data_IF_574882463771
#
_entry.id   IF_574882463771
#
_cell.length_a   1.000
_cell.length_b   1.000
_cell.length_c   1.000
_cell.angle_alpha   90.00
_cell.angle_beta   90.00
_cell.angle_gamma   90.00
#
_symmetry.space_group_name_H-M   'P 1'
#
loop_
_entity.id
_entity.type
_entity.pdbx_description
1 polymer ?
#
# COMPACT_ATOMS: atom_id res chain seq x y z
N UNK A 1 11.38 -12.81 4.52
CA UNK A 1 12.11 -13.47 3.56
C UNK A 1 11.37 -14.36 4.03
N UNK A 2 10.93 -15.33 3.01
CA UNK A 2 10.40 -16.95 2.88
C UNK A 2 11.50 -17.37 2.00
N UNK A 3 12.01 -18.84 2.91
CA UNK A 3 12.71 -19.56 1.85
C UNK A 3 11.91 -20.63 1.00
N UNK A 4 12.84 -21.59 0.49
CA UNK A 4 12.69 -22.44 -0.39
C UNK A 4 12.22 -24.13 0.10
N UNK A 5 13.15 -23.88 1.34
CA UNK A 5 12.50 -24.92 2.29
C UNK A 5 11.10 -24.68 2.94
N UNK A 6 10.93 -23.43 3.52
CA UNK A 6 9.34 -23.03 4.43
C UNK A 6 8.36 -23.72 2.45
N UNK A 7 8.55 -23.15 1.76
CA UNK A 7 7.72 -23.50 0.69
C UNK A 7 7.29 -24.72 0.46
N UNK A 8 8.30 -25.43 0.11
CA UNK A 8 8.57 -26.58 -0.15
C UNK A 8 7.71 -27.88 0.79
N UNK A 9 8.47 -27.68 2.45
CA UNK A 9 7.46 -28.32 3.23
C UNK A 9 6.27 -27.83 4.02
N UNK A 10 5.92 -26.68 4.04
CA UNK A 10 4.63 -26.24 4.65
C UNK A 10 3.51 -27.02 4.41
N UNK A 11 2.71 -27.70 5.37
CA UNK A 11 1.61 -28.28 5.08
C UNK A 11 0.40 -27.31 4.72
N UNK A 12 -0.18 -26.88 3.58
CA UNK A 12 -0.88 -26.13 3.17
C UNK A 12 -2.44 -26.30 3.37
N UNK A 13 -2.75 -27.49 4.18
CA UNK A 13 -4.32 -28.31 4.07
C UNK A 13 -4.92 -27.76 5.19
N UNK A 14 -3.75 -27.29 6.17
CA UNK A 14 -4.10 -26.32 7.34
C UNK A 14 -4.81 -25.21 7.35
N UNK A 15 -4.50 -24.61 6.34
CA UNK A 15 -5.53 -23.41 5.75
C UNK A 15 -7.14 -23.95 5.54
N UNK A 16 -7.33 -25.02 4.20
CA UNK A 16 -8.91 -25.38 4.19
C UNK A 16 -9.44 -25.72 5.30
N UNK A 17 -8.53 -26.23 6.34
CA UNK A 17 -9.32 -26.74 8.02
C UNK A 17 -9.40 -25.62 8.80
N UNK A 18 -9.07 -24.37 8.96
CA UNK A 18 -9.06 -23.28 9.28
C UNK A 18 -10.53 -22.71 8.66
N UNK A 19 -10.41 -22.54 7.39
CA UNK A 19 -12.10 -22.13 6.18
C UNK A 19 -13.11 -22.77 6.89
N UNK A 20 -12.81 -23.90 7.02
CA UNK A 20 -14.34 -24.81 7.67
C UNK A 20 -14.36 -24.45 8.92
N UNK A 21 -13.57 -23.99 9.77
CA UNK A 21 -14.29 -24.16 11.20
C UNK A 21 -14.37 -22.81 11.59
N UNK A 22 -13.90 -21.54 10.56
CA UNK A 22 -14.60 -20.15 10.43
C UNK A 22 -15.99 -20.14 9.72
N UNK A 23 -16.48 -21.37 9.03
CA UNK A 23 -17.87 -21.67 8.62
C UNK A 23 -18.94 -21.99 9.56
N UNK A 24 -17.99 -22.42 10.23
CA UNK A 24 -18.93 -23.67 11.10
C UNK A 24 -19.29 -22.24 12.13
N UNK A 25 -18.06 -21.20 12.95
CA UNK A 25 -18.53 -20.82 13.74
C UNK A 25 -19.55 -19.38 13.02
N UNK A 26 -19.47 -18.81 11.83
CA UNK A 26 -20.47 -18.25 11.08
C UNK A 26 -21.82 -19.44 11.27
N UNK A 27 -22.04 -20.85 11.42
CA UNK A 27 -22.75 -21.05 11.26
C UNK A 27 -23.36 -20.94 13.23
N UNK A 28 -22.89 -20.86 13.81
CA UNK A 28 -22.73 -21.15 15.13
C UNK A 28 -23.52 -19.43 15.34
N UNK A 29 -22.64 -18.78 14.86
CA UNK A 29 -23.38 -17.33 15.22
C UNK A 29 -24.63 -16.98 14.35
N UNK A 30 -25.62 -17.69 13.53
CA UNK A 30 -26.50 -17.67 13.10
C UNK A 30 -27.35 -18.63 14.25
N UNK A 31 -27.31 -19.22 14.68
CA UNK A 31 -28.17 -20.27 16.07
C UNK A 31 -28.34 -19.05 16.90
N UNK A 32 -27.09 -18.10 17.43
CA UNK A 32 -27.09 -17.60 18.30
C UNK A 32 -28.09 -16.12 17.98
N UNK A 33 -27.47 -15.57 16.55
CA UNK A 33 -29.31 -14.51 16.21
C UNK A 33 -30.20 -15.06 15.89
N UNK A 34 -30.88 -16.00 15.56
CA UNK A 34 -32.26 -16.86 15.78
C UNK A 34 -32.68 -16.71 17.43
N UNK A 35 -31.53 -17.58 18.38
CA UNK A 35 -32.20 -17.38 19.84
C UNK A 35 -32.61 -15.99 19.93
N UNK A 36 -31.55 -15.32 19.76
CA UNK A 36 -31.90 -13.70 20.40
C UNK A 36 -33.09 -12.87 19.47
N UNK A 37 -33.35 -13.24 18.48
CA UNK A 37 -34.61 -12.70 17.53
C UNK A 37 -35.55 -13.09 18.35
N UNK A 38 -35.59 -14.56 18.90
CA UNK A 38 -36.88 -15.24 19.71
C UNK A 38 -37.08 -14.82 21.11
N UNK A 39 -36.54 -14.67 21.25
CA UNK A 39 -36.14 -14.95 23.51
C UNK A 39 -35.58 -13.43 23.39
N UNK A 40 -35.05 -12.57 22.89
CA UNK A 40 -34.67 -10.83 23.40
C UNK A 40 -35.79 -10.36 22.87
N UNK A 41 -34.82 -10.23 21.13
CA UNK A 41 -35.91 -9.13 20.61
C UNK A 41 -37.42 -9.17 20.64
N UNK A 42 -37.91 -10.13 20.20
CA UNK A 42 -39.52 -10.80 20.40
C UNK A 42 -40.40 -9.54 21.77
N UNK A 43 -39.53 -9.83 22.89
CA UNK A 43 -39.88 -8.75 24.30
C UNK A 43 -40.40 -7.74 23.76
N UNK A 44 -40.65 -7.11 22.55
CA UNK A 44 -40.27 -5.94 22.86
C UNK A 44 -41.40 -6.47 20.81
N UNK A 45 -42.79 -6.03 20.69
CA UNK A 45 -43.43 -5.28 21.41
C UNK A 45 -44.63 -6.13 22.08
N UNK A 46 -45.02 -6.45 23.13
CA UNK A 46 -46.23 -6.79 23.99
C UNK A 46 -47.04 -5.75 24.97
N UNK A 47 -48.28 -5.73 24.63
CA UNK A 47 -48.91 -5.13 25.82
C UNK A 47 -48.75 -4.17 27.06
N UNK A 48 -47.55 -4.89 27.60
CA UNK A 48 -47.31 -4.45 28.76
C UNK A 48 -45.99 -3.59 29.34
N UNK A 49 -45.40 -2.96 27.98
CA UNK A 49 -43.99 -2.19 28.06
C UNK A 49 -44.35 -1.03 26.85
N UNK A 50 -44.43 0.28 27.35
CA UNK A 50 -44.44 0.92 26.40
C UNK A 50 -43.57 2.24 27.06
N UNK A 51 -43.39 3.13 26.28
CA UNK A 51 -43.07 4.48 26.55
C UNK A 51 -41.25 4.40 26.03
N UNK A 52 -40.82 5.78 26.15
CA UNK A 52 -39.30 6.26 25.69
C UNK A 52 -38.54 4.81 25.53
N UNK A 53 -38.22 4.37 26.90
CA UNK A 53 -37.25 2.93 27.26
C UNK A 53 -37.93 2.28 26.73
N UNK A 54 -38.77 1.24 26.26
CA UNK A 54 -39.09 0.43 24.93
C UNK A 54 -38.53 0.53 23.79
N UNK A 55 -38.72 2.11 23.48
CA UNK A 55 -38.27 2.31 21.69
C UNK A 55 -37.06 2.29 22.17
N UNK A 56 -36.44 2.80 22.57
CA UNK A 56 -34.85 2.94 22.99
C UNK A 56 -34.32 1.02 23.05
N UNK A 57 -34.60 0.44 23.69
CA UNK A 57 -34.78 -0.61 23.89
C UNK A 57 -35.04 -1.64 22.53
N UNK A 58 -35.77 -1.34 21.84
CA UNK A 58 -36.25 -2.09 20.68
C UNK A 58 -34.79 -1.93 19.29
N UNK A 59 -34.67 -0.45 19.35
CA UNK A 59 -33.49 -0.19 18.01
C UNK A 59 -31.87 -0.77 18.80
N UNK A 60 -31.69 -0.74 20.57
CA UNK A 60 -30.34 -1.52 20.67
C UNK A 60 -30.95 -3.10 20.33
N UNK A 61 -31.48 -4.10 20.54
CA UNK A 61 -32.03 -5.26 19.96
C UNK A 61 -31.97 -5.38 18.69
N UNK A 62 -32.63 -4.71 18.05
CA UNK A 62 -32.30 -4.91 16.57
C UNK A 62 -30.57 -4.99 16.32
N UNK A 63 -29.95 -3.49 16.99
CA UNK A 63 -28.43 -3.38 16.25
C UNK A 63 -27.77 -4.40 16.83
N UNK A 64 -27.66 -4.92 17.92
CA UNK A 64 -26.80 -6.26 18.80
C UNK A 64 -27.65 -7.49 17.82
N UNK A 65 -28.43 -7.90 17.32
CA UNK A 65 -29.12 -8.83 15.88
C UNK A 65 -27.85 -8.78 14.69
N UNK A 66 -28.07 -6.88 14.47
CA UNK A 66 -27.52 -6.89 13.23
C UNK A 66 -25.69 -7.14 13.06
N UNK A 67 -25.28 -7.03 14.39
CA UNK A 67 -23.96 -7.66 15.32
C UNK A 67 -23.70 -8.97 14.87
N UNK A 68 -24.77 -9.86 15.33
CA UNK A 68 -24.65 -11.21 14.91
C UNK A 68 -24.53 -11.71 13.71
N UNK A 69 -25.80 -10.73 12.70
CA UNK A 69 -25.39 -11.26 11.16
C UNK A 69 -24.05 -10.68 10.80
N UNK A 70 -23.30 -9.39 10.82
CA UNK A 70 -22.40 -9.18 10.65
C UNK A 70 -21.22 -10.14 11.05
N UNK A 71 -21.10 -10.56 12.02
CA UNK A 71 -20.18 -11.37 12.60
C UNK A 71 -20.19 -12.84 11.73
N UNK A 72 -21.54 -13.17 11.10
CA UNK A 72 -21.77 -14.55 10.63
C UNK A 72 -21.09 -13.83 8.68
N UNK A 73 -21.01 -12.85 8.45
CA UNK A 73 -20.20 -11.90 6.87
C UNK A 73 -18.93 -12.30 7.36
N UNK A 74 -18.32 -11.50 8.30
CA UNK A 74 -17.06 -11.39 8.52
C UNK A 74 -16.69 -12.63 8.46
N UNK A 75 -17.26 -13.86 9.66
CA UNK A 75 -16.51 -14.95 9.51
C UNK A 75 -16.62 -15.81 8.15
N UNK A 76 -17.91 -15.64 7.61
CA UNK A 76 -17.59 -16.16 6.02
C UNK A 76 -16.10 -15.74 4.56
N UNK A 77 -16.53 -14.42 5.26
CA UNK A 77 -15.09 -13.17 4.31
C UNK A 77 -13.79 -14.03 5.01
N UNK A 78 -13.46 -13.93 5.92
CA UNK A 78 -12.29 -14.85 6.60
C UNK A 78 -12.04 -15.93 6.21
N UNK A 79 -13.02 -17.52 5.93
CA UNK A 79 -13.16 -18.45 5.30
C UNK A 79 -13.11 -18.41 3.76
N UNK A 80 -13.59 -17.38 3.43
CA UNK A 80 -12.88 -17.29 2.00
C UNK A 80 -11.74 -16.86 1.59
N UNK A 81 -11.07 -15.91 2.37
CA UNK A 81 -9.88 -15.74 1.97
C UNK A 81 -9.13 -16.86 2.44
N UNK A 82 -9.17 -17.71 3.50
CA UNK A 82 -8.45 -19.18 4.06
C UNK A 82 -8.78 -20.16 2.78
N UNK A 83 -9.64 -19.57 1.54
CA UNK A 83 -9.51 -20.88 0.57
C UNK A 83 -8.72 -20.11 -0.27
N UNK A 84 -8.60 -19.05 -0.64
CA UNK A 84 -8.11 -18.55 -2.12
C UNK A 84 -6.90 -18.12 -1.67
N UNK A 85 -6.28 -18.82 -0.76
CA UNK A 85 -4.90 -18.43 0.19
C UNK A 85 -4.35 -20.16 -0.33
N UNK A 86 -5.28 -20.90 0.13
CA UNK A 86 -5.12 -22.55 -0.04
C UNK A 86 -5.21 -22.79 -1.63
N UNK A 87 -5.75 -22.32 -2.30
CA UNK A 87 -5.72 -22.26 -3.64
C UNK A 87 -4.21 -21.98 -4.26
N UNK A 88 -4.21 -20.58 -4.03
CA UNK A 88 -3.11 -19.78 -4.50
C UNK A 88 -1.66 -20.53 -4.03
N UNK A 89 -1.60 -20.51 -2.96
CA UNK A 89 -0.31 -21.43 -2.49
C UNK A 89 -0.03 -22.29 -2.79
N UNK A 90 -1.29 -23.09 -3.06
CA UNK A 90 -0.94 -24.54 -4.10
C UNK A 90 -0.32 -24.49 -5.75
N UNK A 91 -0.68 -23.57 -6.54
CA UNK A 91 0.04 -23.46 -7.73
C UNK A 91 0.61 -22.51 -7.49
N UNK A 92 1.13 -21.56 -6.87
CA UNK A 92 2.61 -21.50 -6.32
C UNK A 92 3.56 -22.02 -5.81
N UNK A 93 3.31 -22.83 -5.21
CA UNK A 93 4.27 -24.18 -4.64
C UNK A 93 4.39 -25.11 -5.67
N UNK A 94 3.48 -25.70 -6.72
CA UNK A 94 3.69 -26.24 -8.24
C UNK A 94 4.51 -25.06 -9.14
N UNK A 95 5.03 -23.86 -8.79
CA UNK A 95 5.80 -23.42 -9.99
C UNK A 95 6.69 -23.14 -9.21
N UNK A 96 7.16 -23.23 -7.83
CA UNK A 96 8.43 -23.66 -7.07
C UNK A 96 8.83 -25.11 -7.43
N UNK A 97 8.24 -25.76 -7.56
CA UNK A 97 8.68 -26.98 -7.80
C UNK A 97 8.84 -27.50 -9.02
N UNK A 98 8.20 -26.74 -9.99
CA UNK A 98 8.90 -26.36 -11.69
C UNK A 98 10.11 -25.92 -11.89
N UNK A 99 10.09 -25.09 -11.69
CA UNK A 99 11.33 -24.23 -11.47
C UNK A 99 12.31 -25.00 -11.01
N UNK A 100 12.63 -25.87 -10.00
CA UNK A 100 13.19 -26.50 -9.97
C UNK A 100 13.74 -27.51 -10.39
N UNK A 101 12.29 -28.28 -11.18
CA UNK A 101 12.33 -29.34 -12.26
C UNK A 101 13.13 -28.82 -13.61
N UNK A 102 12.91 -28.01 -13.85
CA UNK A 102 13.87 -27.00 -14.88
C UNK A 102 15.11 -26.78 -14.76
N UNK A 103 15.72 -26.57 -13.36
CA UNK A 103 17.59 -26.21 -13.02
C UNK A 103 17.83 -27.49 -13.29
N UNK A 104 16.65 -29.30 -12.74
CA UNK A 104 17.77 -30.21 -12.73
C UNK A 104 17.76 -30.95 -13.93
N UNK A 105 16.63 -30.45 -14.87
CA UNK A 105 16.49 -30.78 -16.49
C UNK A 105 17.83 -30.00 -17.04
N UNK A 106 18.26 -28.63 -16.41
CA UNK A 106 19.40 -28.42 -17.37
C UNK A 106 20.49 -28.87 -16.92
N UNK A 107 20.57 -29.80 -16.01
CA UNK A 107 22.24 -30.16 -15.74
C UNK A 107 22.35 -29.90 -14.09
N UNK A 108 21.48 -29.13 -13.59
CA UNK A 108 21.96 -28.49 -11.71
C UNK A 108 21.29 -29.40 -10.76
N UNK A 109 21.99 -29.40 -9.81
CA UNK A 109 22.11 -29.87 -8.54
C UNK A 109 21.38 -28.52 -7.58
N UNK A 110 19.93 -28.97 -7.37
CA UNK A 110 19.31 -27.81 -6.39
C UNK A 110 19.74 -28.49 -4.70
N UNK A 111 19.79 -27.48 -3.76
CA UNK A 111 20.04 -27.61 -2.13
C UNK A 111 18.90 -27.20 -1.84
N UNK A 112 18.78 -27.86 -0.13
CA UNK A 112 17.61 -27.37 0.34
C UNK A 112 17.68 -26.09 0.57
N UNK A 113 18.80 -25.17 0.14
CA UNK A 113 17.80 -23.58 0.50
C UNK A 113 17.31 -23.25 -1.07
N UNK A 114 17.49 -24.28 -2.02
CA UNK A 114 17.09 -23.15 -3.38
C UNK A 114 18.07 -23.36 -3.78
N UNK A 115 19.41 -23.28 -4.14
CA UNK A 115 20.77 -22.89 -4.44
C UNK A 115 20.86 -23.92 -5.54
N UNK A 116 20.90 -22.86 -6.90
CA UNK A 116 21.29 -24.13 -8.27
C UNK A 116 22.75 -24.28 -7.99
N UNK A 117 23.80 -25.82 -8.12
CA UNK A 117 25.19 -25.54 -8.65
C UNK A 117 25.28 -26.82 -9.96
N UNK A 118 25.77 -26.74 -10.74
CA UNK A 118 26.19 -27.68 -11.70
C UNK A 118 26.09 -29.05 -11.22
N UNK A 119 25.98 -30.06 -11.59
CA UNK A 119 25.40 -31.39 -11.35
C UNK A 119 26.60 -32.47 -12.05
N UNK A 120 28.52 -32.22 -10.85
CA UNK A 120 29.60 -33.00 -11.96
C UNK A 120 29.24 -34.14 -11.58
N UNK A 121 28.42 -35.05 -11.21
CA UNK A 121 28.26 -36.28 -11.07
C UNK A 121 27.54 -36.96 -12.47
N UNK A 122 27.13 -35.62 -13.32
CA UNK A 122 26.68 -36.19 -14.66
C UNK A 122 27.81 -36.06 -15.68
N UNK A 123 28.94 -36.02 -15.37
CA UNK A 123 30.23 -35.45 -16.44
C UNK A 123 31.29 -36.82 -16.10
N UNK A 124 31.27 -36.92 -16.91
CA UNK A 124 31.91 -39.33 -17.08
C UNK A 124 33.50 -38.57 -17.42
N UNK A 125 33.92 -37.63 -17.84
CA UNK A 125 35.77 -37.01 -17.79
C UNK A 125 35.72 -36.30 -17.20
N UNK A 126 36.72 -36.65 -15.90
CA UNK A 126 37.57 -35.94 -15.14
C UNK A 126 38.56 -34.93 -15.88
N UNK A 127 38.88 -34.93 -17.11
CA UNK A 127 39.47 -33.47 -17.74
C UNK A 127 38.38 -32.77 -17.92
N UNK A 128 37.47 -32.80 -18.56
CA UNK A 128 36.31 -31.77 -19.25
C UNK A 128 35.50 -31.33 -17.59
N UNK A 129 35.59 -32.03 -16.62
CA UNK A 129 34.94 -31.71 -15.19
C UNK A 129 35.51 -30.61 -14.77
N UNK A 130 36.98 -30.42 -14.91
CA UNK A 130 38.09 -29.83 -14.35
C UNK A 130 38.15 -28.31 -15.53
N UNK A 131 37.98 -28.54 -16.87
CA UNK A 131 37.56 -27.22 -17.61
C UNK A 131 36.37 -26.47 -17.13
N UNK A 132 35.28 -27.55 -17.16
CA UNK A 132 34.11 -26.62 -16.65
C UNK A 132 33.79 -25.79 -15.27
N UNK A 133 34.74 -26.72 -14.39
CA UNK A 133 34.86 -25.87 -12.98
C UNK A 133 35.46 -24.38 -13.45
N UNK A 134 36.55 -24.08 -14.26
CA UNK A 134 37.25 -23.07 -14.71
C UNK A 134 36.29 -21.79 -15.58
N UNK A 135 35.23 -22.44 -16.10
CA UNK A 135 34.40 -21.76 -17.27
C UNK A 135 33.74 -20.22 -16.60
N UNK A 136 33.82 -19.10 -16.47
CA UNK A 136 33.18 -18.29 -15.92
C UNK A 136 31.64 -18.19 -16.22
N UNK A 137 31.39 -19.01 -17.68
CA UNK A 137 29.90 -18.76 -18.07
C UNK A 137 28.86 -20.23 -17.59
N UNK A 138 29.91 -21.50 -16.53
CA UNK A 138 29.19 -22.13 -15.81
C UNK A 138 28.48 -21.45 -14.65
N UNK A 139 29.24 -20.41 -13.61
CA UNK A 139 29.12 -19.45 -12.84
C UNK A 139 27.60 -18.51 -13.03
N UNK A 140 27.88 -18.27 -14.20
CA UNK A 140 26.58 -17.66 -14.33
C UNK A 140 25.18 -17.81 -14.29
N UNK A 141 25.44 -19.49 -15.15
CA UNK A 141 24.62 -20.42 -15.13
C UNK A 141 23.85 -21.12 -14.12
N UNK A 142 24.53 -20.96 -12.95
CA UNK A 142 24.30 -21.81 -11.49
C UNK A 142 23.66 -20.49 -10.83
N UNK A 143 24.10 -19.06 -11.05
CA UNK A 143 23.37 -17.94 -10.34
C UNK A 143 22.07 -17.53 -11.30
N UNK A 144 21.65 -17.69 -12.50
CA UNK A 144 20.63 -17.90 -13.02
C UNK A 144 19.26 -18.27 -12.83
N UNK A 145 19.58 -19.91 -12.72
CA UNK A 145 19.01 -21.08 -12.15
C UNK A 145 18.66 -20.64 -10.88
N UNK A 146 19.65 -20.24 -9.83
CA UNK A 146 19.57 -20.13 -8.84
C UNK A 146 18.52 -18.80 -8.74
N UNK A 147 18.36 -17.61 -9.12
CA UNK A 147 17.79 -16.45 -9.65
C UNK A 147 16.48 -16.99 -9.62
N UNK A 148 16.24 -17.78 -11.13
CA UNK A 148 14.92 -18.36 -11.31
C UNK A 148 13.79 -18.85 -9.68
N UNK A 149 14.55 -20.15 -9.41
CA UNK A 149 14.05 -20.69 -7.91
C UNK A 149 13.89 -19.12 -7.25
N UNK A 150 14.58 -18.23 -7.24
CA UNK A 150 14.19 -17.49 -5.81
C UNK A 150 12.89 -16.82 -6.27
N UNK A 151 12.83 -16.23 -7.55
CA UNK A 151 11.93 -15.31 -8.04
C UNK A 151 10.58 -16.09 -7.32
N UNK A 152 10.48 -17.56 -8.27
CA UNK A 152 9.18 -18.70 -7.98
C UNK A 152 9.19 -17.95 -6.35
N UNK A 153 9.85 -18.18 -5.48
CA UNK A 153 9.76 -18.35 -3.89
C UNK A 153 9.51 -16.99 -3.86
N UNK A 154 9.30 -15.68 -4.43
CA UNK A 154 9.55 -14.62 -4.19
C UNK A 154 8.10 -14.44 -4.48
N UNK A 155 7.13 -14.54 -5.12
CA UNK A 155 6.22 -14.65 -5.89
C UNK A 155 5.31 -15.57 -4.68
N UNK A 156 5.41 -16.33 -3.62
CA UNK A 156 4.98 -17.12 -2.48
C UNK A 156 5.28 -16.14 -1.50
N UNK A 157 6.22 -15.33 -1.36
CA UNK A 157 5.94 -14.48 -0.04
C UNK A 157 5.28 -12.90 -0.52
N UNK A 158 5.38 -12.65 -1.77
CA UNK A 158 4.05 -11.41 -1.94
C UNK A 158 2.66 -11.85 -2.11
N UNK A 159 2.69 -13.30 -2.40
CA UNK A 159 1.14 -13.31 -2.19
C UNK A 159 0.65 -13.45 -0.62
N UNK A 160 1.52 -14.06 0.27
CA UNK A 160 1.44 -14.41 1.48
C UNK A 160 1.26 -13.02 2.13
N UNK A 161 1.64 -12.17 1.76
CA UNK A 161 1.33 -10.45 2.43
C UNK A 161 0.41 -10.01 1.93
N UNK A 162 0.19 -10.47 0.89
CA UNK A 162 -1.39 -10.14 0.48
C UNK A 162 -2.54 -10.81 1.06
N UNK A 163 -2.18 -12.46 1.34
CA UNK A 163 -3.06 -13.14 2.12
C UNK A 163 -3.15 -12.02 3.69
N UNK A 164 -2.25 -11.65 4.33
CA UNK A 164 -1.71 -10.62 5.50
C UNK A 164 -2.78 -9.84 5.70
N UNK A 165 -2.11 -9.06 4.34
CA UNK A 165 -3.39 -7.82 4.36
C UNK A 165 -5.14 -8.01 4.30
N UNK A 166 -5.52 -8.82 3.36
CA UNK A 166 -6.73 -9.20 2.98
C UNK A 166 -7.46 -10.07 4.32
N UNK A 167 -6.72 -10.53 5.23
CA UNK A 167 -7.22 -10.87 7.06
C UNK A 167 -7.15 -9.78 7.73
N UNK A 168 -6.35 -8.49 7.71
CA UNK A 168 -5.96 -7.26 8.48
C UNK A 168 -7.44 -6.68 8.37
N UNK A 169 -7.67 -6.56 6.62
CA UNK A 169 -8.61 -5.58 6.16
C UNK A 169 -10.03 -6.19 6.56
N UNK A 170 -10.25 -7.44 6.12
CA UNK A 170 -11.53 -7.97 6.09
C UNK A 170 -12.31 -7.85 7.68
N UNK A 171 -11.77 -7.83 8.51
CA UNK A 171 -11.76 -7.75 9.95
C UNK A 171 -12.52 -5.99 10.59
N UNK A 172 -11.64 -4.72 9.73
CA UNK A 172 -12.09 -3.78 10.40
C UNK A 172 -13.37 -3.50 9.54
N UNK A 173 -14.34 -3.21 10.50
CA UNK A 173 -15.84 -2.24 10.78
C UNK A 173 -15.75 -0.95 10.38
N UNK A 174 -15.72 -0.41 9.17
CA UNK A 174 -15.58 0.85 8.70
C UNK A 174 -17.27 1.45 8.66
N UNK A 175 -18.17 0.88 8.92
CA UNK A 175 -19.32 2.02 9.18
C UNK A 175 -19.78 2.15 10.09
N UNK A 176 -18.96 3.36 10.25
CA UNK A 176 -19.70 4.54 11.62
C UNK A 176 -20.96 4.75 11.76
N UNK A 177 -22.14 4.34 11.08
CA UNK A 177 -23.48 4.44 10.80
C UNK A 177 -24.38 3.31 11.16
N UNK A 178 -23.75 2.07 11.55
CA UNK A 178 -24.77 0.93 11.65
C UNK A 178 -25.06 1.09 12.82
N UNK A 179 -24.75 1.69 14.14
CA UNK A 179 -25.39 1.50 15.55
C UNK A 179 -24.39 1.53 16.28
N UNK A 180 -22.96 0.45 15.82
CA UNK A 180 -21.92 0.62 16.83
C UNK A 180 -20.65 1.24 16.13
N UNK A 181 -19.61 1.24 17.17
CA UNK A 181 -18.68 1.83 17.26
C UNK A 181 -17.56 0.41 17.07
N UNK A 182 -16.83 0.18 16.33
CA UNK A 182 -15.94 -1.37 16.09
C UNK A 182 -16.78 -2.40 16.55
N UNK A 183 -17.57 -2.66 15.80
CA UNK A 183 -18.52 -3.86 15.52
C UNK A 183 -17.76 -4.86 14.73
N UNK A 184 -18.54 -5.76 14.36
CA UNK A 184 -18.46 -6.81 13.32
C UNK A 184 -18.51 -6.25 11.71
N UNK A 185 -17.61 -6.41 11.22
CA UNK A 185 -17.21 -6.07 9.73
C UNK A 185 -18.77 -6.52 8.76
N UNK A 186 -20.04 -6.22 9.07
CA UNK A 186 -21.29 -6.22 8.08
C UNK A 186 -21.02 -6.59 6.72
N UNK A 187 -19.74 -5.77 6.10
CA UNK A 187 -19.84 -5.94 4.48
C UNK A 187 -18.76 -6.35 4.09
N UNK A 188 -18.02 -7.10 5.32
CA UNK A 188 -16.78 -8.07 5.06
C UNK A 188 -16.71 -8.58 3.15
N UNK A 189 -15.66 -8.75 2.60
CA UNK A 189 -15.85 -9.49 1.41
C UNK A 189 -14.24 -10.43 1.49
N UNK A 190 -14.20 -11.18 0.79
CA UNK A 190 -13.25 -11.97 0.79
C UNK A 190 -12.28 -11.73 -0.45
N UNK A 191 -11.42 -10.49 -0.54
CA UNK A 191 -10.72 -9.84 -1.36
C UNK A 191 -9.58 -10.06 -1.40
N UNK A 192 -8.25 -10.82 -1.25
CA UNK A 192 -7.08 -10.86 -1.88
C UNK A 192 -6.25 -9.95 -3.04
N UNK A 193 -5.60 -8.86 -2.42
CA UNK A 193 -5.12 -7.95 -3.32
C UNK A 193 -4.20 -8.58 -4.30
N UNK A 194 -4.12 -8.29 -5.77
CA UNK A 194 -3.42 -8.80 -6.53
C UNK A 194 -1.74 -9.06 -6.13
N UNK A 195 -1.11 -9.79 -6.55
CA UNK A 195 0.08 -9.74 -6.96
C UNK A 195 1.14 -9.17 -8.46
N UNK A 196 2.54 -9.56 -7.88
CA UNK A 196 3.41 -9.35 -9.30
C UNK A 196 2.61 -7.80 -10.24
N UNK A 197 2.61 -7.88 -11.52
CA UNK A 197 2.79 -6.35 -12.08
C UNK A 197 0.96 -5.81 -12.18
N UNK A 198 0.24 -6.44 -11.61
CA UNK A 198 -0.84 -6.24 -11.13
C UNK A 198 -0.71 -5.24 -9.64
N UNK A 199 -0.24 -5.80 -8.98
CA UNK A 199 0.11 -5.36 -7.68
C UNK A 199 0.88 -3.88 -7.73
N UNK A 200 1.62 -3.51 -8.51
CA UNK A 200 2.17 -2.99 -8.78
C UNK A 200 1.45 -1.49 -9.38
N UNK A 201 1.02 -1.76 -10.03
CA UNK A 201 -0.47 -1.23 -11.04
C UNK A 201 -1.89 -0.61 -9.95
N UNK A 202 -1.87 -1.35 -8.97
CA UNK A 202 -2.82 -1.10 -7.57
C UNK A 202 -1.89 0.28 -7.25
N UNK A 203 -1.11 -0.30 -6.19
CA UNK A 203 -0.19 0.42 -6.00
C UNK A 203 -0.16 2.39 -6.22
N UNK A 204 0.23 2.24 -7.36
CA UNK A 204 -0.36 3.29 -8.07
C UNK A 204 -1.64 4.13 -8.73
N UNK A 205 -2.42 3.27 -8.49
CA UNK A 205 -3.66 3.59 -8.35
C UNK A 205 -4.00 4.48 -6.97
N UNK A 206 -3.61 3.29 -5.61
CA UNK A 206 -3.67 3.30 -4.51
C UNK A 206 -3.22 4.60 -3.77
N UNK A 207 -2.01 4.42 -4.33
CA UNK A 207 -1.03 5.77 -3.98
C UNK A 207 -1.87 7.55 -4.25
N UNK A 208 -2.17 7.53 -5.44
CA UNK A 208 -2.50 8.53 -6.07
C UNK A 208 -4.12 8.77 -5.33
N UNK A 209 -4.95 8.20 -5.12
CA UNK A 209 -5.87 7.93 -4.47
C UNK A 209 -5.79 8.48 -2.71
N UNK A 210 -4.72 8.02 -2.23
CA UNK A 210 -4.12 8.18 -0.59
C UNK A 210 -4.17 9.63 -0.81
N UNK A 211 -2.98 10.10 -1.67
CA UNK A 211 -2.72 11.16 -1.54
C UNK A 211 -3.22 12.51 -1.84
N UNK A 212 -4.41 11.95 -2.80
CA UNK A 212 -5.53 12.89 -2.75
C UNK A 212 -6.07 13.31 -2.19
N UNK A 213 -6.70 12.50 -1.34
CA UNK A 213 -7.72 12.36 0.16
C UNK A 213 -6.70 12.98 1.38
N UNK A 214 -5.30 12.62 1.42
CA UNK A 214 -4.54 13.72 2.55
C UNK A 214 -4.48 15.20 1.90
N UNK A 215 -4.44 15.44 0.24
CA UNK A 215 -4.51 17.11 -0.22
C UNK A 215 -6.05 17.34 0.29
N UNK A 216 -6.64 17.03 0.14
CA UNK A 216 -7.87 17.88 0.22
C UNK A 216 -8.27 17.49 2.19
N UNK A 217 -7.97 16.94 3.02
CA UNK A 217 -7.56 17.27 4.00
C UNK A 217 -7.12 18.11 4.73
N UNK A 218 -6.00 18.10 3.93
CA UNK A 218 -4.88 18.93 4.42
C UNK A 218 -4.48 20.86 4.65
N UNK A 219 -5.30 21.17 3.13
CA UNK A 219 -5.51 22.03 2.24
C UNK A 219 -6.82 23.05 2.88
N UNK A 220 -7.41 21.83 4.16
CA UNK A 220 -8.86 22.53 4.90
C UNK A 220 -8.31 22.37 6.43
N UNK A 221 -7.26 21.99 7.16
CA UNK A 221 -7.04 22.02 8.26
C UNK A 221 -6.82 23.64 8.54
N UNK A 222 -6.84 23.08 10.27
CA UNK A 222 -6.07 24.71 10.74
C UNK A 222 -4.61 24.87 11.37
N UNK A 223 -4.01 23.91 10.46
CA UNK A 223 -2.67 24.15 10.60
C UNK A 223 -2.28 25.00 9.04
N UNK A 224 -3.11 24.95 7.95
CA UNK A 224 -2.99 24.98 6.44
C UNK A 224 -3.67 26.87 6.91
N UNK A 225 -4.83 26.96 7.69
CA UNK A 225 -5.38 28.28 7.81
C UNK A 225 -4.32 29.36 8.79
N UNK A 226 -4.05 28.68 9.84
CA UNK A 226 -2.76 29.48 10.32
C UNK A 226 -1.64 30.11 9.79
N UNK A 227 -0.91 28.76 9.00
CA UNK A 227 0.03 29.45 7.61
C UNK A 227 -0.60 30.36 7.08
N UNK A 228 -1.49 30.39 6.18
CA UNK A 228 -2.12 31.56 5.27
C UNK A 228 -2.23 32.77 6.57
N UNK A 229 -2.76 32.90 7.62
CA UNK A 229 -2.46 34.49 8.15
C UNK A 229 -1.18 34.70 8.21
N UNK A 230 0.29 33.46 8.64
CA UNK A 230 1.25 34.16 8.57
C UNK A 230 1.82 34.95 7.63
N UNK A 231 1.33 34.14 5.92
CA UNK A 231 2.12 34.19 5.22
C UNK A 231 1.24 35.55 4.74
N UNK A 232 0.20 36.02 4.71
CA UNK A 232 -0.43 36.96 4.14
C UNK A 232 0.20 38.45 4.10
N UNK A 233 0.70 38.81 3.34
CA UNK A 233 0.79 40.20 2.65
C UNK A 233 -0.59 41.19 3.38
N UNK A 234 -0.03 42.37 4.15
CA UNK A 234 -0.79 43.50 4.47
C UNK A 234 -1.47 44.38 3.48
N UNK A 235 -2.82 44.72 4.14
CA UNK A 235 -3.23 45.54 2.75
C UNK A 235 -2.63 46.80 3.01
N UNK A 236 -2.48 47.81 2.24
CA UNK A 236 -2.10 49.17 2.11
C UNK A 236 -2.98 49.97 3.47
N UNK A 237 -3.87 49.75 3.76
CA UNK A 237 -4.71 50.07 4.38
C UNK A 237 -4.85 49.52 6.18
N UNK A 238 -4.26 48.26 6.28
CA UNK A 238 -3.84 47.74 7.36
C UNK A 238 -2.73 48.32 8.54
N UNK A 239 -2.46 49.51 7.69
CA UNK A 239 -0.95 50.00 8.67
C UNK A 239 -0.86 50.65 10.09
N UNK A 240 -0.54 49.80 10.83
CA UNK A 240 -0.40 49.95 12.41
C UNK A 240 -0.74 48.29 13.69
N UNK A 241 -1.11 48.03 12.57
CA UNK A 241 -1.48 46.54 13.28
C UNK A 241 -0.72 45.43 12.83
N UNK A 242 0.35 45.01 13.84
CA UNK A 242 1.46 43.94 13.47
C UNK A 242 0.92 42.81 13.62
N UNK A 243 0.21 42.30 12.16
CA UNK A 243 -0.53 40.81 11.67
C UNK A 243 -0.14 40.44 10.44
N UNK A 244 0.31 39.39 10.53
CA UNK A 244 0.65 38.30 8.89
C UNK A 244 1.89 38.94 8.74
N UNK A 245 3.04 38.84 8.72
CA UNK A 245 4.30 39.01 8.55
C UNK A 245 5.70 38.17 8.79
N UNK A 246 5.41 37.08 9.58
CA UNK A 246 6.25 36.43 10.18
C UNK A 246 6.76 34.94 9.23
N UNK A 247 7.53 34.52 7.95
CA UNK A 247 8.01 33.93 7.59
C UNK A 247 8.59 33.04 7.84
N UNK A 248 8.95 33.04 9.34
CA UNK A 248 9.92 32.43 9.71
C UNK A 248 9.58 31.52 10.63
N UNK A 249 8.34 31.80 11.57
CA UNK A 249 7.28 31.19 12.35
C UNK A 249 6.57 30.22 11.27
N UNK A 250 6.55 31.04 9.83
CA UNK A 250 5.66 29.96 8.81
C UNK A 250 6.42 28.39 8.97
N UNK A 251 7.67 28.93 8.14
CA UNK A 251 9.00 27.89 8.08
C UNK A 251 9.54 27.15 9.44
N UNK A 252 8.65 27.59 10.19
CA UNK A 252 9.21 26.40 11.47
C UNK A 252 7.75 25.68 11.63
N UNK A 253 6.92 26.36 11.32
CA UNK A 253 5.69 25.52 11.53
C UNK A 253 5.44 24.28 10.39
N UNK A 254 5.85 24.63 9.05
CA UNK A 254 5.83 24.02 7.69
C UNK A 254 6.47 22.58 7.93
N UNK A 255 8.13 23.39 8.81
CA UNK A 255 9.51 22.21 8.75
C UNK A 255 8.83 21.12 9.73
N UNK A 256 8.27 21.35 10.91
CA UNK A 256 7.38 20.51 11.95
C UNK A 256 6.73 19.75 11.34
N UNK A 257 5.80 19.67 10.41
CA UNK A 257 4.57 19.12 9.76
C UNK A 257 5.43 17.86 8.46
N UNK A 258 6.39 18.64 7.58
CA UNK A 258 7.25 18.20 6.57
C UNK A 258 8.41 16.89 7.53
N UNK A 259 8.80 17.23 8.48
CA UNK A 259 9.74 16.28 8.91
C UNK A 259 9.38 14.92 8.98
N UNK A 260 10.54 14.23 8.72
CA UNK A 260 10.52 12.54 9.24
C UNK A 260 9.47 12.15 10.54
N UNK A 261 8.35 11.21 10.16
CA UNK A 261 7.91 10.96 11.31
C UNK A 261 6.84 11.64 11.66
N UNK A 262 6.42 12.75 10.55
CA UNK A 262 5.57 13.54 11.64
C UNK A 262 4.45 13.37 10.72
N UNK A 263 3.43 14.36 10.35
CA UNK A 263 1.80 13.95 10.20
C UNK A 263 1.80 13.68 8.56
N UNK A 264 2.57 14.87 8.00
CA UNK A 264 3.09 14.99 6.45
C UNK A 264 4.10 14.38 5.83
N UNK A 265 4.95 13.15 6.75
CA UNK A 265 5.52 12.68 6.19
C UNK A 265 5.21 11.16 5.77
N UNK A 266 4.94 11.18 4.54
CA UNK A 266 3.93 10.07 3.42
C UNK A 266 4.85 8.93 2.89
N UNK A 267 6.75 9.26 2.87
CA UNK A 267 7.16 8.52 2.60
C UNK A 267 6.55 7.00 3.33
N UNK A 268 7.05 7.07 4.70
CA UNK A 268 6.88 5.73 5.67
C UNK A 268 6.12 5.19 5.94
N UNK A 269 4.61 5.83 5.74
CA UNK A 269 3.05 5.69 5.45
C UNK A 269 3.16 5.12 4.29
N UNK A 270 3.33 4.96 3.38
CA UNK A 270 3.41 4.78 1.76
C UNK A 270 4.10 2.84 2.01
N UNK A 271 5.36 3.07 2.87
CA UNK A 271 6.44 1.68 2.49
C UNK A 271 5.23 0.76 3.60
N UNK A 272 4.85 1.53 4.97
CA UNK A 272 4.46 0.53 5.59
C UNK A 272 3.05 0.11 4.99
N UNK A 273 1.73 0.75 4.13
CA UNK A 273 0.67 0.62 3.75
C UNK A 273 0.75 -0.75 2.70
N UNK A 274 2.07 -0.62 1.98
CA UNK A 274 2.29 -1.37 0.78
C UNK A 274 3.59 -2.43 1.17
N UNK A 275 4.03 -2.58 2.77
CA UNK A 275 4.74 -3.32 2.72
C UNK A 275 6.51 -3.77 2.00
N UNK A 276 6.87 -2.23 1.62
CA UNK A 276 7.72 -2.23 0.68
C UNK A 276 9.51 -2.64 1.18
N UNK A 277 9.95 -3.66 0.77
CA UNK A 277 10.75 -4.42 1.29
C UNK A 277 12.30 -4.45 0.57
N UNK A 278 11.70 -4.45 -0.67
CA UNK A 278 13.09 -4.95 -1.38
C UNK A 278 12.69 -3.53 -2.91
N UNK A 279 13.98 -3.68 -3.30
CA UNK A 279 14.15 -2.18 -4.52
C UNK A 279 13.38 -2.26 -5.14
N UNK A 280 12.49 -3.32 -6.06
CA UNK A 280 11.86 -3.05 -7.22
C UNK A 280 10.06 -2.59 -6.66
N UNK A 281 10.23 -2.85 -5.23
CA UNK A 281 8.75 -3.01 -4.71
C UNK A 281 8.51 -1.12 -4.18
N UNK A 282 9.61 -0.23 -4.32
CA UNK A 282 9.21 1.17 -4.79
C UNK A 282 9.25 1.41 -5.66
N UNK A 283 8.83 1.15 -6.65
CA UNK A 283 8.83 1.50 -8.29
C UNK A 283 7.38 1.27 -8.67
N UNK A 284 5.95 2.00 -8.86
CA UNK A 284 4.96 1.90 -9.63
C UNK A 284 4.66 1.85 -11.03
N UNK A 285 3.89 0.62 -11.11
CA UNK A 285 3.86 0.57 -12.68
C UNK A 285 2.92 1.33 -12.82
N UNK A 286 2.71 2.51 -13.85
CA UNK A 286 1.52 2.91 -14.62
C UNK A 286 0.52 2.25 -15.23
N UNK A 287 -0.78 1.89 -15.09
CA UNK A 287 -1.81 1.21 -15.30
C UNK A 287 -1.90 1.22 -17.27
N UNK A 288 -1.70 0.60 -17.79
CA UNK A 288 -1.57 0.35 -19.48
C UNK A 288 0.05 1.30 -20.12
N UNK A 289 0.73 1.30 -19.04
CA UNK A 289 1.69 1.84 -19.86
C UNK A 289 3.27 0.99 -19.42
N UNK A 290 4.55 0.74 -20.29
CA UNK A 290 5.59 0.32 -19.89
C UNK A 290 6.51 1.51 -19.12
N UNK A 291 6.25 1.84 -17.85
CA UNK A 291 6.66 2.76 -17.29
C UNK A 291 6.20 2.86 -15.77
N UNK A 292 7.37 2.95 -15.09
CA UNK A 292 7.49 2.68 -13.51
C UNK A 292 7.63 3.86 -12.77
N UNK A 293 6.88 4.54 -11.52
CA UNK A 293 7.45 5.49 -11.15
C UNK A 293 7.73 5.50 -9.47
N UNK A 294 8.65 6.00 -8.97
CA UNK A 294 9.25 6.12 -7.23
C UNK A 294 8.24 6.41 -6.84
N UNK A 295 8.05 5.41 -5.57
CA UNK A 295 6.77 5.78 -4.75
C UNK A 295 6.65 7.66 -4.25
N UNK A 296 7.99 8.07 -4.03
CA UNK A 296 7.72 9.74 -2.87
C UNK A 296 7.45 10.41 -4.29
N UNK A 297 7.24 10.02 -5.11
CA UNK A 297 6.37 11.50 -6.15
C UNK A 297 5.18 11.63 -5.34
N UNK A 298 4.30 11.13 -5.33
CA UNK A 298 2.90 11.08 -4.23
C UNK A 298 3.32 12.37 -3.56
N UNK A 299 4.18 12.14 -2.28
CA UNK A 299 4.56 13.21 -1.26
C UNK A 299 4.98 14.00 -1.61
N UNK A 300 6.21 13.87 -2.99
CA UNK A 300 6.69 15.64 -3.59
C UNK A 300 5.45 16.12 -4.40
N UNK A 301 4.54 15.84 -4.61
CA UNK A 301 3.02 16.23 -5.57
C UNK A 301 2.63 17.09 -4.31
N UNK A 302 1.95 16.44 -2.80
CA UNK A 302 1.52 16.57 -2.01
C UNK A 302 2.58 18.13 -1.33
N UNK A 303 3.44 17.76 -1.55
CA UNK A 303 4.70 18.94 -0.59
C UNK A 303 4.23 20.33 -1.41
N UNK A 304 4.19 20.11 -2.99
CA UNK A 304 3.78 21.44 -3.77
C UNK A 304 2.57 21.79 -3.56
N UNK A 305 1.75 21.22 -3.38
CA UNK A 305 -0.06 21.20 -3.70
C UNK A 305 -0.35 22.18 -2.28
N UNK A 306 0.07 21.56 -1.01
CA UNK A 306 -0.08 21.78 0.22
C UNK A 306 0.38 23.11 0.54
N UNK A 307 1.46 23.19 0.17
CA UNK A 307 2.72 24.02 0.38
C UNK A 307 1.73 25.88 -0.30
N UNK A 308 1.64 25.37 -1.40
CA UNK A 308 0.83 26.55 -2.39
C UNK A 308 -0.51 26.98 -1.80
N UNK A 309 -1.49 26.39 -1.13
CA UNK A 309 -2.29 26.49 -0.31
C UNK A 309 -2.05 27.05 0.88
N UNK A 310 -0.92 26.77 1.78
CA UNK A 310 -0.58 27.69 2.77
C UNK A 310 -0.16 28.55 2.58
N UNK A 311 0.37 29.40 1.29
CA UNK A 311 0.42 30.57 0.46
C UNK A 311 1.61 30.54 0.31
N UNK A 312 3.00 30.06 0.60
CA UNK A 312 4.43 30.13 0.49
C UNK A 312 4.30 30.02 -1.25
N UNK A 313 5.57 30.90 -1.56
CA UNK A 313 5.72 30.91 -2.77
C UNK A 313 6.72 30.23 -3.87
N UNK A 314 6.42 29.59 -4.31
CA UNK A 314 7.20 28.46 -5.46
C UNK A 314 8.97 28.25 -5.07
N UNK A 315 9.57 29.37 -5.16
CA UNK A 315 10.86 29.77 -4.60
C UNK A 315 11.76 29.30 -3.33
N UNK A 316 10.67 29.89 -2.50
CA UNK A 316 10.54 29.22 -1.34
C UNK A 316 10.28 27.78 -0.64
N UNK A 317 9.32 27.25 -1.24
CA UNK A 317 8.99 25.79 -1.11
C UNK A 317 9.85 25.03 -1.32
N UNK A 318 10.53 25.25 -2.95
CA UNK A 318 11.84 24.54 -3.51
C UNK A 318 13.47 24.49 -2.58
N UNK A 319 13.65 25.79 -2.38
CA UNK A 319 14.64 26.07 -1.61
C UNK A 319 14.20 25.42 -0.14
N UNK A 320 13.21 25.14 0.42
CA UNK A 320 12.79 24.72 1.79
C UNK A 320 13.04 23.27 1.65
N UNK A 321 12.58 22.56 0.70
CA UNK A 321 12.78 21.18 0.29
C UNK A 321 14.43 20.63 0.29
N UNK A 322 15.50 21.89 -0.61
CA UNK A 322 16.08 21.13 -0.82
C UNK A 322 17.34 21.51 0.84
N UNK A 323 16.77 22.43 1.33
CA UNK A 323 17.66 22.77 3.13
C UNK A 323 16.96 21.65 4.02
N UNK A 324 15.63 20.93 3.89
CA UNK A 324 15.39 19.87 4.54
C UNK A 324 16.38 18.48 4.28
N UNK A 325 16.65 18.60 3.12
CA UNK A 325 17.22 17.93 2.61
C UNK A 325 18.65 17.29 2.72
N UNK A 326 19.47 18.47 2.93
CA UNK A 326 20.60 18.67 3.12
C UNK A 326 21.41 18.35 4.86
N UNK A 327 20.23 18.27 5.77
CA UNK A 327 20.16 17.93 7.52
C UNK A 327 19.87 16.73 7.13
N UNK A 328 18.55 16.37 6.56
CA UNK A 328 18.19 14.78 6.61
C UNK A 328 18.05 14.02 5.66
N UNK A 329 19.66 13.40 5.29
CA UNK A 329 19.77 12.56 4.44
C UNK A 329 18.68 12.17 2.95
N UNK A 330 18.88 12.75 1.69
CA UNK A 330 18.76 12.27 0.51
C UNK A 330 19.25 13.51 -0.76
N UNK A 331 19.56 13.62 -1.41
CA UNK A 331 19.85 14.25 -2.73
C UNK A 331 19.00 14.81 -3.02
N UNK A 332 18.44 15.93 -3.40
CA UNK A 332 17.26 16.31 -4.00
C UNK A 332 17.79 16.83 -5.67
N UNK A 333 17.19 15.64 -6.43
CA UNK A 333 16.90 15.51 -7.42
C UNK A 333 16.31 16.07 -8.63
N UNK A 334 16.79 16.15 -10.15
CA UNK A 334 15.54 16.76 -10.99
C UNK A 334 14.15 16.31 -11.11
N UNK A 335 13.55 15.02 -10.36
CA UNK A 335 12.31 14.31 -10.70
C UNK A 335 11.73 14.75 -9.05
N UNK A 336 12.57 15.50 -8.08
CA UNK A 336 11.51 15.66 -6.63
C UNK A 336 11.12 17.67 -7.24
N UNK A 337 12.04 17.96 -7.99
CA UNK A 337 11.87 19.46 -8.60
C UNK A 337 10.38 19.47 -9.45
N UNK A 338 10.68 18.16 -10.24
CA UNK A 338 9.71 18.41 -11.56
C UNK A 338 8.08 17.87 -10.65
N UNK A 339 7.85 16.86 -9.47
CA UNK A 339 6.79 16.40 -9.00
C UNK A 339 6.62 17.45 -8.01
N UNK A 340 6.95 18.03 -7.41
CA UNK A 340 7.29 19.18 -6.01
C UNK A 340 6.86 20.39 -7.20
N UNK A 341 6.71 20.68 -8.25
CA UNK A 341 6.52 21.85 -9.33
C UNK A 341 5.17 21.44 -9.46
N UNK A 342 4.94 20.29 -9.71
CA UNK A 342 3.41 20.12 -10.68
C UNK A 342 2.35 19.71 -9.55
N UNK A 343 2.50 19.30 -8.52
CA UNK A 343 1.96 20.08 -7.02
C UNK A 343 1.52 21.42 -6.83
N UNK A 344 2.56 22.17 -7.07
CA UNK A 344 2.05 23.71 -6.75
C UNK A 344 1.37 24.12 -8.11
N UNK A 345 1.15 24.21 -9.48
CA UNK A 345 1.10 23.98 -10.72
C UNK A 345 -0.50 23.93 -10.65
N UNK A 346 -0.65 22.21 -10.05
CA UNK A 346 -1.83 21.78 -9.64
C UNK A 346 -3.22 22.63 -8.69
N UNK A 347 -2.77 23.69 -7.80
CA UNK A 347 -3.12 24.03 -6.81
C UNK A 347 -3.08 25.43 -7.75
N UNK A 348 -2.45 26.20 -8.06
CA UNK A 348 -2.57 27.62 -8.93
C UNK A 348 -3.42 27.08 -9.70
N UNK A 349 -3.65 26.23 -10.35
CA UNK A 349 -4.51 26.15 -11.31
C UNK A 349 -5.86 25.82 -11.16
N UNK A 350 -6.47 25.09 -10.33
CA UNK A 350 -7.46 24.58 -9.45
C UNK A 350 -7.77 24.78 -8.10
N UNK A 351 -6.90 25.25 -7.37
CA UNK A 351 -6.69 25.74 -6.04
C UNK A 351 -7.44 24.51 -5.23
N UNK A 352 -8.21 24.62 -3.57
CA UNK A 352 -9.09 23.50 -3.49
C UNK A 352 -10.07 22.24 -4.35
N UNK A 353 -10.55 23.14 -5.26
CA UNK A 353 -11.69 22.42 -6.31
C UNK A 353 -10.59 21.61 -7.08
N UNK A 354 -9.49 21.33 -6.82
CA UNK A 354 -8.86 20.08 -7.40
C UNK A 354 -10.08 18.62 -7.69
N UNK A 355 -10.26 18.11 -8.63
CA UNK A 355 -10.84 16.63 -8.86
C UNK A 355 -9.53 15.79 -8.71
N UNK A 356 -9.87 14.15 -8.08
CA UNK A 356 -8.79 13.35 -8.45
C UNK A 356 -8.27 13.03 -10.00
N UNK A 357 -9.17 13.09 -10.91
CA UNK A 357 -8.74 13.35 -12.50
C UNK A 357 -7.63 14.06 -12.94
N UNK A 358 -8.01 15.07 -12.61
CA UNK A 358 -6.59 16.49 -12.74
C UNK A 358 -5.46 16.23 -11.80
N UNK A 359 -5.59 15.57 -10.23
CA UNK A 359 -4.71 15.08 -9.80
C UNK A 359 -3.79 14.17 -10.50
N UNK A 360 -4.43 12.74 -11.15
CA UNK A 360 -4.31 11.83 -12.00
C UNK A 360 -3.17 12.22 -13.47
N UNK A 361 -3.54 13.73 -14.04
CA UNK A 361 -3.40 14.07 -15.43
C UNK A 361 -2.03 14.57 -14.73
N UNK A 362 -2.22 15.72 -13.69
CA UNK A 362 -0.80 16.23 -13.04
C UNK A 362 0.13 15.07 -12.94
N UNK A 363 0.19 13.74 -12.25
CA UNK A 363 0.99 12.90 -11.92
C UNK A 363 1.51 12.34 -13.33
N UNK A 364 0.44 12.31 -14.37
CA UNK A 364 1.24 12.14 -15.47
C UNK A 364 1.98 12.82 -16.36
N UNK A 365 1.90 14.35 -16.14
CA UNK A 365 2.24 15.10 -16.58
C UNK A 365 3.90 15.21 -15.59
N UNK A 366 3.93 15.11 -14.76
CA UNK A 366 5.03 14.85 -13.72
C UNK A 366 6.09 13.46 -14.36
N UNK A 367 5.19 12.70 -14.59
CA UNK A 367 5.81 11.90 -15.47
C UNK A 367 6.68 11.60 -17.03
N UNK A 368 5.78 12.21 -17.72
CA UNK A 368 6.48 12.60 -18.89
C UNK A 368 7.00 13.81 -19.06
N UNK A 369 7.37 14.89 -18.23
CA UNK A 369 8.45 15.73 -17.72
C UNK A 369 10.16 14.74 -17.21
N UNK A 370 9.18 13.87 -16.28
CA UNK A 370 10.57 13.29 -15.86
C UNK A 370 11.18 12.24 -16.68
N UNK A 371 10.57 11.84 -17.76
CA UNK A 371 11.04 10.94 -19.04
C UNK A 371 11.60 12.07 -20.17
N UNK A 372 11.36 13.18 -20.06
CA UNK A 372 11.77 14.38 -21.15
C UNK A 372 13.31 14.86 -20.56
N UNK A 373 13.35 14.90 -19.33
CA UNK A 373 14.86 15.49 -18.54
C UNK A 373 15.75 14.15 -18.69
N UNK A 374 15.36 13.10 -18.27
CA UNK A 374 15.74 11.77 -18.77
C UNK A 374 16.70 11.54 -20.08
N UNK A 375 15.60 11.61 -20.87
CA UNK A 375 15.89 11.88 -22.55
C UNK A 375 17.07 13.32 -22.78
N UNK A 376 17.25 14.10 -22.01
CA UNK A 376 18.05 15.31 -21.94
C UNK A 376 19.74 15.60 -21.73
N UNK A 377 19.63 13.91 -20.53
CA UNK A 377 20.56 13.48 -20.07
C UNK A 377 20.90 13.63 -18.66
N UNK A 378 19.61 14.47 -17.78
CA UNK A 378 19.30 14.81 -16.64
C UNK A 378 19.53 13.53 -15.92
N UNK A 379 19.85 13.69 -14.51
CA UNK A 379 19.84 12.30 -13.72
C UNK A 379 18.33 12.62 -13.00
N UNK A 380 17.59 11.55 -13.18
CA UNK A 380 16.08 11.61 -12.84
C UNK A 380 16.15 9.66 -12.30
N UNK A 381 16.32 9.17 -11.46
CA UNK A 381 16.13 7.84 -10.81
C UNK A 381 14.96 7.79 -10.67
N UNK A 382 13.32 8.77 -10.55
CA UNK A 382 12.19 8.31 -10.12
C UNK A 382 11.81 7.35 -11.21
N UNK A 383 12.25 7.31 -12.44
CA UNK A 383 11.23 7.03 -13.81
C UNK A 383 12.12 5.71 -14.26
N UNK A 384 11.63 4.98 -15.05
CA UNK A 384 12.18 3.88 -15.05
C UNK A 384 10.97 3.01 -16.44
N UNK A 385 11.51 2.64 -17.07
CA UNK A 385 10.84 1.43 -18.14
C UNK A 385 10.59 0.45 -17.51
N UNK A 386 9.27 -0.24 -17.85
CA UNK A 386 9.10 -1.76 -17.07
C UNK A 386 10.33 -2.62 -17.71
N UNK A 387 11.21 -3.42 -16.34
CA UNK A 387 11.54 -4.55 -16.70
C UNK A 387 11.03 -5.50 -17.24
#
# INVERSE_FOLDING_TARGET
MLTYQEVMTTDLGRLNTAAARWDGMAGEFKKIEDRYAESVQKLAPGQKWLGSAAGMAQTNFAVTRQEYAAAQTQAKAVAGILREAYTGFTDLKKKVESARKDAVEAGMRVSETGRATFDFDRVEDPAQARLLRRDPGLREAEDSWTAHIAQAVRAVEEFDTAVKQALEAVVVDSNPFDGTFAGFNGSAKPVIPPTGPARSEQKFTDAEKFIFDEMKRNVDSDTVRQLQSLLRKPEWYEFGRNHGNDINAALVMWGVKVAPGQDWDHKPQLQDRYDLRHKDDYFFKQPGQNREVFYDIYSNVHYGYVGRAAGFDPDTLIKGASLGETLLTGDDDHGDQITMRVGMELYDKYGKNMTQEQLRQGIEEAMDRMEQAKREGRDVPQIRATG
#
